data_IF_415196972086
#
_entry.id   IF_415196972086
#
_cell.length_a   1.000
_cell.length_b   1.000
_cell.length_c   1.000
_cell.angle_alpha   90.00
_cell.angle_beta   90.00
_cell.angle_gamma   90.00
#
_symmetry.space_group_name_H-M   'P 1'
#
loop_
_entity.id
_entity.type
_entity.pdbx_description
1 polymer ?
2 water ?
#
# COMPACT_ATOMS: atom_id res chain seq x y z
N UNK A 8 17.42 -15.22 -2.19
CA UNK A 8 17.12 -14.97 -0.71
C UNK A 8 16.95 -13.44 -0.53
N UNK A 9 16.18 -13.06 0.49
CA UNK A 9 15.84 -11.66 0.73
C UNK A 9 16.47 -11.29 2.07
N UNK A 10 17.50 -10.48 2.01
CA UNK A 10 18.28 -10.12 3.19
C UNK A 10 17.56 -9.03 3.99
N UNK A 11 17.20 -9.34 5.24
CA UNK A 11 16.63 -8.34 6.14
C UNK A 11 17.63 -7.26 6.54
N UNK A 12 17.29 -5.98 6.32
CA UNK A 12 18.10 -4.86 6.80
C UNK A 12 17.80 -4.55 8.26
N UNK A 13 18.87 -4.49 9.07
CA UNK A 13 18.71 -4.37 10.54
C UNK A 13 19.07 -3.00 11.08
N UNK A 14 19.63 -2.15 10.23
CA UNK A 14 19.98 -0.83 10.67
C UNK A 14 20.05 0.12 9.49
N UNK A 15 20.17 1.39 9.82
CA UNK A 15 20.35 2.41 8.83
C UNK A 15 21.61 2.16 8.03
N UNK A 16 22.68 1.79 8.73
CA UNK A 16 23.97 1.44 8.12
C UNK A 16 23.88 0.37 7.00
N UNK A 17 23.24 -0.74 7.32
CA UNK A 17 23.00 -1.84 6.35
C UNK A 17 22.20 -1.37 5.17
N UNK A 18 21.14 -0.61 5.45
CA UNK A 18 20.30 0.00 4.44
C UNK A 18 21.09 0.79 3.44
N UNK A 19 21.90 1.71 3.93
CA UNK A 19 22.72 2.55 3.05
C UNK A 19 23.78 1.82 2.24
N UNK A 20 24.45 0.85 2.84
CA UNK A 20 25.46 0.12 2.09
C UNK A 20 24.73 -0.64 0.95
N UNK A 21 23.61 -1.31 1.30
CA UNK A 21 22.72 -1.95 0.32
C UNK A 21 22.43 -1.05 -0.90
N UNK A 22 22.25 0.25 -0.66
CA UNK A 22 21.96 1.18 -1.71
C UNK A 22 23.12 1.61 -2.59
N UNK A 23 24.34 1.63 -2.04
CA UNK A 23 25.52 2.01 -2.81
C UNK A 23 25.97 0.83 -3.70
N UNK A 24 25.17 0.54 -4.73
CA UNK A 24 25.39 -0.67 -5.54
C UNK A 24 25.57 -0.34 -7.01
N UNK A 25 25.06 0.84 -7.42
CA UNK A 25 25.19 1.38 -8.78
C UNK A 25 24.81 0.39 -9.88
N UNK A 26 23.95 0.82 -10.81
CA UNK A 26 23.56 0.00 -11.96
C UNK A 26 22.78 -1.25 -11.62
N UNK A 27 23.18 -1.90 -10.52
CA UNK A 27 22.51 -3.06 -9.93
C UNK A 27 21.18 -2.57 -9.35
N UNK A 28 20.09 -3.24 -9.71
CA UNK A 28 18.77 -2.94 -9.16
C UNK A 28 18.78 -3.43 -7.71
N UNK A 29 18.39 -2.53 -6.79
CA UNK A 29 18.20 -2.81 -5.39
C UNK A 29 16.74 -2.61 -5.05
N UNK A 30 16.12 -3.67 -4.54
CA UNK A 30 14.70 -3.67 -4.20
C UNK A 30 14.54 -3.89 -2.67
N UNK A 31 13.86 -2.95 -1.98
CA UNK A 31 13.61 -3.07 -0.55
C UNK A 31 12.12 -3.19 -0.21
N UNK A 32 11.77 -4.24 0.53
CA UNK A 32 10.41 -4.49 0.98
C UNK A 32 10.23 -3.93 2.43
N UNK A 33 9.53 -2.80 2.54
CA UNK A 33 9.13 -2.23 3.86
C UNK A 33 7.85 -2.86 4.31
N UNK A 34 7.95 -3.66 5.37
CA UNK A 34 6.79 -4.40 5.88
C UNK A 34 6.61 -4.19 7.40
N UNK A 35 5.57 -4.79 7.95
CA UNK A 35 5.31 -4.81 9.36
C UNK A 35 4.93 -6.24 9.69
N UNK A 36 5.11 -6.61 10.97
CA UNK A 36 4.82 -7.99 11.42
C UNK A 36 3.30 -8.19 11.53
N UNK A 37 2.61 -7.12 11.90
CA UNK A 37 1.15 -7.13 12.03
C UNK A 37 0.39 -7.07 10.68
N UNK A 38 1.10 -6.69 9.62
CA UNK A 38 0.55 -6.50 8.27
C UNK A 38 0.22 -7.79 7.49
N UNK A 39 -1.07 -8.00 7.25
CA UNK A 39 -1.57 -9.18 6.50
C UNK A 39 -1.09 -9.26 5.06
N UNK A 40 -1.42 -8.24 4.23
CA UNK A 40 -0.95 -8.26 2.86
C UNK A 40 0.55 -8.46 2.77
N UNK A 41 1.31 -7.86 3.66
CA UNK A 41 2.75 -8.13 3.73
C UNK A 41 3.09 -9.62 3.75
N UNK A 42 2.43 -10.36 4.67
CA UNK A 42 2.58 -11.80 4.81
C UNK A 42 2.18 -12.56 3.55
N UNK A 43 1.08 -12.15 2.94
CA UNK A 43 0.60 -12.79 1.74
C UNK A 43 1.54 -12.61 0.54
N UNK A 44 2.29 -11.53 0.52
CA UNK A 44 3.14 -11.24 -0.61
C UNK A 44 4.57 -11.77 -0.41
N UNK A 45 4.95 -12.06 0.83
CA UNK A 45 6.34 -12.43 1.20
C UNK A 45 6.92 -13.62 0.42
N UNK A 46 6.12 -14.71 0.24
CA UNK A 46 6.51 -15.85 -0.60
C UNK A 46 6.74 -15.44 -2.04
N UNK A 47 5.83 -14.61 -2.59
CA UNK A 47 5.99 -14.10 -3.98
C UNK A 47 7.31 -13.37 -4.17
N UNK A 48 7.60 -12.45 -3.23
CA UNK A 48 8.85 -11.70 -3.23
C UNK A 48 10.09 -12.58 -3.23
N UNK A 49 10.08 -13.62 -2.40
CA UNK A 49 11.13 -14.65 -2.47
C UNK A 49 11.27 -15.32 -3.84
N UNK A 50 10.15 -15.72 -4.43
CA UNK A 50 10.16 -16.23 -5.83
C UNK A 50 10.84 -15.28 -6.80
N UNK A 51 10.48 -14.00 -6.72
CA UNK A 51 11.02 -12.97 -7.59
C UNK A 51 12.51 -12.82 -7.40
N UNK A 52 12.99 -12.95 -6.16
CA UNK A 52 14.43 -12.88 -5.91
C UNK A 52 15.21 -14.00 -6.61
N UNK A 53 14.62 -15.19 -6.65
CA UNK A 53 15.22 -16.34 -7.35
C UNK A 53 15.29 -16.08 -8.83
N UNK A 54 14.14 -15.64 -9.39
CA UNK A 54 14.09 -15.34 -10.82
C UNK A 54 15.02 -14.21 -11.24
N UNK A 55 14.95 -13.09 -10.52
CA UNK A 55 15.68 -11.90 -11.00
C UNK A 55 17.04 -11.76 -10.30
N UNK A 56 17.95 -12.68 -10.65
CA UNK A 56 19.27 -12.75 -9.99
C UNK A 56 20.11 -11.52 -10.27
N UNK A 57 19.73 -10.74 -11.28
CA UNK A 57 20.47 -9.50 -11.55
C UNK A 57 20.25 -8.38 -10.53
N UNK A 58 19.30 -8.58 -9.61
CA UNK A 58 18.89 -7.56 -8.61
C UNK A 58 19.05 -8.10 -7.19
N UNK A 59 19.41 -7.21 -6.28
CA UNK A 59 19.58 -7.52 -4.84
C UNK A 59 18.30 -7.19 -4.12
N UNK A 60 17.72 -8.20 -3.47
CA UNK A 60 16.47 -8.04 -2.68
C UNK A 60 16.74 -7.95 -1.21
N UNK A 61 15.97 -7.09 -0.54
CA UNK A 61 16.08 -6.88 0.90
C UNK A 61 14.70 -6.59 1.48
N UNK A 62 14.59 -6.69 2.79
CA UNK A 62 13.39 -6.32 3.50
C UNK A 62 13.80 -5.56 4.78
N UNK A 63 12.91 -4.68 5.24
CA UNK A 63 13.19 -3.90 6.40
C UNK A 63 11.91 -3.83 7.20
N UNK A 64 11.97 -4.20 8.49
CA UNK A 64 10.82 -4.10 9.39
C UNK A 64 10.63 -2.66 9.85
N UNK A 65 9.53 -2.00 9.44
CA UNK A 65 9.32 -0.59 9.84
C UNK A 65 9.33 -0.34 11.37
N UNK A 66 9.00 -1.34 12.18
CA UNK A 66 9.02 -1.15 13.64
C UNK A 66 10.39 -1.34 14.25
N UNK A 67 11.35 -1.82 13.47
CA UNK A 67 12.69 -2.04 13.96
C UNK A 67 13.56 -0.90 13.47
N UNK A 68 13.37 -0.54 12.21
CA UNK A 68 14.19 0.51 11.62
C UNK A 68 13.27 1.67 11.20
N UNK A 69 12.47 2.16 12.14
CA UNK A 69 11.55 3.33 11.95
C UNK A 69 12.13 4.57 11.28
N UNK A 70 13.32 4.96 11.70
CA UNK A 70 14.01 6.14 11.21
C UNK A 70 14.14 6.08 9.69
N UNK A 71 14.60 4.91 9.20
CA UNK A 71 14.73 4.65 7.78
C UNK A 71 13.35 4.68 7.07
N UNK A 72 12.33 4.14 7.74
CA UNK A 72 11.01 4.14 7.17
C UNK A 72 10.46 5.55 7.02
N UNK A 73 10.72 6.40 8.03
CA UNK A 73 10.29 7.82 8.04
C UNK A 73 11.06 8.65 7.01
N UNK A 74 12.34 8.37 6.87
CA UNK A 74 13.12 9.13 5.91
C UNK A 74 12.83 8.66 4.49
N UNK A 75 12.46 7.38 4.30
CA UNK A 75 12.10 6.89 2.94
C UNK A 75 10.67 7.28 2.62
N UNK A 76 10.01 7.88 3.59
CA UNK A 76 8.62 8.30 3.50
C UNK A 76 7.70 7.13 3.19
N UNK A 77 7.75 6.14 4.06
CA UNK A 77 6.86 4.97 3.90
C UNK A 77 5.65 5.08 4.83
N UNK A 78 4.46 5.20 4.27
CA UNK A 78 3.27 5.45 5.08
C UNK A 78 2.19 4.36 4.95
N UNK A 79 2.55 3.27 4.27
CA UNK A 79 1.66 2.11 4.05
C UNK A 79 2.53 0.87 3.79
N UNK A 80 2.02 -0.30 4.13
CA UNK A 80 2.80 -1.54 4.04
C UNK A 80 1.97 -2.56 3.27
N UNK A 81 2.60 -3.39 2.45
CA UNK A 81 4.05 -3.31 2.20
C UNK A 81 4.35 -2.22 1.20
N UNK A 82 5.54 -1.62 1.28
CA UNK A 82 5.99 -0.70 0.24
C UNK A 82 7.30 -1.22 -0.26
N UNK A 83 7.36 -1.51 -1.56
CA UNK A 83 8.58 -1.94 -2.25
C UNK A 83 9.21 -0.74 -2.95
N UNK A 84 10.45 -0.41 -2.58
CA UNK A 84 11.13 0.71 -3.22
C UNK A 84 12.25 0.17 -4.09
N UNK A 85 12.44 0.77 -5.26
CA UNK A 85 13.42 0.33 -6.25
C UNK A 85 14.50 1.40 -6.40
N UNK A 86 15.73 1.02 -6.09
CA UNK A 86 16.88 1.93 -6.16
C UNK A 86 17.84 1.49 -7.24
N UNK A 87 18.46 2.46 -7.88
CA UNK A 87 19.56 2.17 -8.79
C UNK A 87 20.52 3.34 -8.72
N UNK A 88 21.79 3.04 -8.46
CA UNK A 88 22.80 4.10 -8.30
C UNK A 88 22.57 4.94 -7.05
N UNK A 89 22.05 4.30 -6.00
CA UNK A 89 21.78 5.00 -4.74
C UNK A 89 20.51 5.86 -4.69
N UNK A 90 19.81 5.96 -5.83
CA UNK A 90 18.63 6.79 -6.01
C UNK A 90 17.38 5.96 -6.26
N UNK A 91 16.27 6.44 -5.70
CA UNK A 91 14.98 5.80 -5.88
C UNK A 91 14.53 5.96 -7.30
N UNK A 92 14.34 4.85 -8.00
CA UNK A 92 13.82 4.86 -9.37
C UNK A 92 12.28 4.85 -9.38
N UNK A 93 11.68 4.04 -8.50
CA UNK A 93 10.27 3.97 -8.36
C UNK A 93 9.95 3.23 -7.06
N UNK A 94 8.67 3.08 -6.79
CA UNK A 94 8.16 2.30 -5.68
C UNK A 94 6.76 1.81 -5.96
N UNK A 95 6.40 0.76 -5.26
CA UNK A 95 5.04 0.18 -5.32
C UNK A 95 4.47 0.11 -3.89
N UNK A 96 3.44 0.93 -3.63
CA UNK A 96 2.77 0.97 -2.34
C UNK A 96 1.64 -0.03 -2.37
N UNK A 97 1.83 -1.24 -1.84
CA UNK A 97 0.80 -2.26 -1.85
C UNK A 97 1.27 -3.65 -2.23
N UNK A 98 0.56 -4.67 -1.72
CA UNK A 98 0.81 -6.07 -2.02
C UNK A 98 0.21 -6.33 -3.38
N UNK A 99 0.84 -5.78 -4.39
CA UNK A 99 0.39 -5.89 -5.76
C UNK A 99 1.43 -6.68 -6.55
N UNK A 100 1.24 -8.02 -6.66
CA UNK A 100 2.17 -8.93 -7.32
C UNK A 100 2.57 -8.48 -8.70
N UNK A 101 1.55 -8.19 -9.53
CA UNK A 101 1.76 -7.73 -10.90
C UNK A 101 2.55 -6.46 -10.99
N UNK A 102 2.24 -5.45 -10.17
CA UNK A 102 2.98 -4.21 -10.24
C UNK A 102 4.42 -4.41 -9.79
N UNK A 103 4.61 -5.18 -8.71
CA UNK A 103 5.96 -5.46 -8.21
C UNK A 103 6.82 -6.17 -9.24
N UNK A 104 6.27 -7.22 -9.84
CA UNK A 104 6.98 -8.02 -10.82
C UNK A 104 7.42 -7.16 -12.03
N UNK A 105 6.49 -6.39 -12.59
CA UNK A 105 6.77 -5.45 -13.66
C UNK A 105 7.81 -4.43 -13.29
N UNK A 106 7.68 -3.83 -12.09
CA UNK A 106 8.72 -2.90 -11.59
C UNK A 106 10.16 -3.52 -11.54
N UNK A 107 10.27 -4.75 -11.10
CA UNK A 107 11.57 -5.47 -11.08
C UNK A 107 12.08 -5.79 -12.48
N UNK A 108 11.27 -6.50 -13.29
CA UNK A 108 11.62 -6.90 -14.66
C UNK A 108 12.10 -5.74 -15.53
N UNK A 109 11.33 -4.64 -15.46
CA UNK A 109 11.60 -3.44 -16.27
C UNK A 109 12.76 -2.52 -15.84
N UNK A 110 13.26 -2.66 -14.60
CA UNK A 110 14.37 -1.81 -14.04
C UNK A 110 15.64 -2.58 -13.73
N UNK A 111 15.64 -3.86 -14.08
CA UNK A 111 16.81 -4.69 -13.81
C UNK A 111 18.10 -4.17 -14.51
N UNK B 8 -16.90 10.29 -8.88
CA UNK B 8 -17.81 10.35 -7.69
C UNK B 8 -17.57 9.22 -6.68
N UNK B 9 -17.56 9.61 -5.41
CA UNK B 9 -17.47 8.71 -4.28
C UNK B 9 -18.89 8.40 -3.81
N UNK B 10 -19.22 7.12 -3.72
CA UNK B 10 -20.57 6.71 -3.35
C UNK B 10 -20.62 5.92 -2.03
N UNK B 11 -21.76 5.95 -1.36
CA UNK B 11 -21.95 5.22 -0.09
C UNK B 11 -22.16 3.73 -0.17
N UNK B 12 -21.58 3.01 0.78
CA UNK B 12 -21.89 1.61 0.96
C UNK B 12 -22.69 1.58 2.24
N UNK B 13 -23.98 1.28 2.14
CA UNK B 13 -24.92 1.41 3.27
C UNK B 13 -25.31 0.05 3.90
N UNK B 14 -24.55 -0.99 3.60
CA UNK B 14 -24.86 -2.34 4.11
C UNK B 14 -23.76 -3.30 3.76
N UNK B 15 -23.69 -4.40 4.51
CA UNK B 15 -22.68 -5.46 4.26
C UNK B 15 -22.75 -6.08 2.86
N UNK B 16 -23.96 -6.26 2.31
CA UNK B 16 -24.16 -6.76 0.94
C UNK B 16 -23.65 -5.79 -0.13
N UNK B 17 -23.89 -4.49 0.05
CA UNK B 17 -23.34 -3.46 -0.85
C UNK B 17 -21.83 -3.50 -0.94
N UNK B 18 -21.22 -3.66 0.23
CA UNK B 18 -19.76 -3.71 0.35
C UNK B 18 -19.18 -4.95 -0.36
N UNK B 19 -19.83 -6.11 -0.19
CA UNK B 19 -19.39 -7.35 -0.85
C UNK B 19 -19.46 -7.29 -2.34
N UNK B 20 -20.53 -6.69 -2.87
CA UNK B 20 -20.70 -6.46 -4.31
C UNK B 20 -19.70 -5.49 -4.91
N UNK B 21 -19.42 -4.41 -4.18
CA UNK B 21 -18.47 -3.37 -4.60
C UNK B 21 -17.05 -3.92 -4.75
N UNK B 22 -16.74 -4.95 -3.96
CA UNK B 22 -15.45 -5.62 -3.96
C UNK B 22 -15.26 -6.65 -5.09
N UNK B 23 -16.39 -7.05 -5.68
CA UNK B 23 -16.43 -8.01 -6.75
C UNK B 23 -16.21 -7.23 -8.05
N UNK B 24 -15.01 -6.69 -8.21
CA UNK B 24 -14.66 -5.83 -9.34
C UNK B 24 -13.51 -6.39 -10.20
N UNK B 25 -13.35 -7.71 -10.23
CA UNK B 25 -12.28 -8.30 -10.99
C UNK B 25 -10.94 -7.73 -10.60
N UNK B 26 -10.13 -7.37 -11.59
CA UNK B 26 -8.83 -6.77 -11.34
C UNK B 26 -8.81 -5.23 -11.15
N UNK B 27 -9.95 -4.55 -11.17
CA UNK B 27 -9.88 -3.13 -10.96
C UNK B 27 -9.66 -2.74 -9.46
N UNK B 28 -9.03 -1.58 -9.20
CA UNK B 28 -8.90 -1.13 -7.84
C UNK B 28 -10.22 -0.63 -7.26
N UNK B 29 -10.49 -0.95 -5.99
CA UNK B 29 -11.65 -0.47 -5.21
C UNK B 29 -11.10 0.20 -3.96
N UNK B 30 -11.47 1.46 -3.75
CA UNK B 30 -11.02 2.19 -2.59
C UNK B 30 -12.23 2.52 -1.64
N UNK B 31 -12.13 2.06 -0.39
CA UNK B 31 -13.17 2.35 0.62
C UNK B 31 -12.62 3.25 1.74
N UNK B 32 -13.27 4.42 1.83
CA UNK B 32 -13.03 5.40 2.88
C UNK B 32 -13.92 5.10 4.10
N UNK B 33 -13.29 4.62 5.17
CA UNK B 33 -14.03 4.31 6.42
C UNK B 33 -14.01 5.57 7.21
N UNK B 34 -15.19 6.13 7.52
CA UNK B 34 -15.33 7.43 8.21
C UNK B 34 -16.47 7.36 9.25
N UNK B 35 -16.59 8.45 10.01
CA UNK B 35 -17.68 8.62 10.95
C UNK B 35 -18.17 10.05 10.71
N UNK B 36 -19.42 10.31 11.04
CA UNK B 36 -20.00 11.64 10.90
C UNK B 36 -19.38 12.71 11.86
N UNK B 37 -18.81 12.24 12.98
CA UNK B 37 -18.25 13.08 14.04
C UNK B 37 -16.77 13.36 13.75
N UNK B 38 -16.23 12.73 12.73
CA UNK B 38 -14.78 12.72 12.47
C UNK B 38 -14.27 13.93 11.71
N UNK B 39 -13.63 14.85 12.43
CA UNK B 39 -13.14 16.09 11.81
C UNK B 39 -12.16 15.88 10.66
N UNK B 40 -11.05 15.13 10.91
CA UNK B 40 -10.04 14.88 9.87
C UNK B 40 -10.59 14.18 8.63
N UNK B 41 -11.61 13.32 8.82
CA UNK B 41 -12.42 12.70 7.73
C UNK B 41 -13.02 13.72 6.82
N UNK B 42 -13.64 14.74 7.39
CA UNK B 42 -14.18 15.89 6.58
C UNK B 42 -13.09 16.73 5.89
N UNK B 43 -11.98 16.98 6.55
CA UNK B 43 -10.85 17.70 5.98
C UNK B 43 -10.39 17.09 4.66
N UNK B 44 -10.42 15.75 4.57
CA UNK B 44 -9.87 15.05 3.40
C UNK B 44 -10.90 14.61 2.37
N UNK B 45 -12.19 14.64 2.72
CA UNK B 45 -13.25 14.22 1.80
C UNK B 45 -13.23 14.93 0.41
N UNK B 46 -13.04 16.27 0.36
CA UNK B 46 -12.92 16.95 -0.95
C UNK B 46 -11.78 16.41 -1.83
N UNK B 47 -10.65 16.09 -1.23
CA UNK B 47 -9.52 15.53 -1.95
C UNK B 47 -9.81 14.13 -2.47
N UNK B 48 -10.48 13.32 -1.64
CA UNK B 48 -10.87 11.96 -2.05
C UNK B 48 -11.82 12.02 -3.21
N UNK B 49 -12.72 13.01 -3.19
CA UNK B 49 -13.66 13.26 -4.30
C UNK B 49 -12.91 13.65 -5.60
N UNK B 50 -11.91 14.51 -5.46
CA UNK B 50 -11.03 14.85 -6.56
C UNK B 50 -10.23 13.62 -7.12
N UNK B 51 -9.66 12.81 -6.23
CA UNK B 51 -8.99 11.52 -6.62
C UNK B 51 -9.88 10.60 -7.43
N UNK B 52 -11.14 10.52 -7.02
CA UNK B 52 -12.14 9.70 -7.70
C UNK B 52 -12.35 10.15 -9.15
N UNK B 53 -12.18 11.43 -9.40
CA UNK B 53 -12.32 11.97 -10.73
C UNK B 53 -11.01 11.80 -11.49
N UNK B 54 -9.89 12.01 -10.82
CA UNK B 54 -8.58 11.82 -11.49
C UNK B 54 -8.33 10.38 -11.86
N UNK B 55 -8.62 9.44 -10.95
CA UNK B 55 -8.40 7.99 -11.20
C UNK B 55 -9.68 7.25 -11.53
N UNK B 56 -10.16 7.47 -12.76
CA UNK B 56 -11.41 6.91 -13.24
C UNK B 56 -11.34 5.41 -13.46
N UNK B 57 -10.16 4.79 -13.35
CA UNK B 57 -10.08 3.32 -13.54
C UNK B 57 -10.40 2.55 -12.26
N UNK B 58 -10.40 3.29 -11.13
CA UNK B 58 -10.63 2.75 -9.79
C UNK B 58 -12.00 3.19 -9.32
N UNK B 59 -12.62 2.43 -8.44
CA UNK B 59 -13.95 2.80 -7.88
C UNK B 59 -13.81 3.22 -6.42
N UNK B 60 -14.39 4.35 -6.06
CA UNK B 60 -14.23 4.90 -4.75
C UNK B 60 -15.54 4.89 -4.00
N UNK B 61 -15.47 4.52 -2.70
CA UNK B 61 -16.64 4.42 -1.85
C UNK B 61 -16.26 4.92 -0.47
N UNK B 62 -17.30 5.23 0.30
CA UNK B 62 -17.22 5.65 1.66
C UNK B 62 -18.15 4.77 2.47
N UNK B 63 -17.68 4.43 3.66
CA UNK B 63 -18.47 3.63 4.56
C UNK B 63 -18.44 4.19 6.00
N UNK B 64 -19.63 4.48 6.53
CA UNK B 64 -19.84 5.06 7.84
C UNK B 64 -19.74 3.94 8.87
N UNK B 65 -18.67 3.94 9.67
CA UNK B 65 -18.39 2.90 10.67
C UNK B 65 -19.57 2.70 11.72
N UNK B 66 -20.39 3.73 11.93
CA UNK B 66 -21.51 3.65 12.85
C UNK B 66 -22.70 3.01 12.18
N UNK B 67 -22.80 3.17 10.88
CA UNK B 67 -23.91 2.64 10.09
C UNK B 67 -23.68 1.18 9.71
N UNK B 68 -22.47 0.84 9.29
CA UNK B 68 -22.18 -0.54 8.87
C UNK B 68 -21.01 -1.04 9.71
N UNK B 69 -21.20 -1.11 11.02
CA UNK B 69 -20.11 -1.39 11.94
C UNK B 69 -19.64 -2.83 11.86
N UNK B 70 -20.50 -3.73 11.38
CA UNK B 70 -20.06 -5.10 11.13
C UNK B 70 -18.93 -5.21 10.11
N UNK B 71 -19.01 -4.45 9.02
CA UNK B 71 -17.95 -4.46 8.02
C UNK B 71 -16.71 -3.76 8.56
N UNK B 72 -16.92 -2.64 9.25
CA UNK B 72 -15.85 -1.90 9.88
C UNK B 72 -15.07 -2.74 10.91
N UNK B 73 -15.77 -3.60 11.68
CA UNK B 73 -15.11 -4.47 12.67
C UNK B 73 -14.35 -5.63 12.01
N UNK B 74 -14.90 -6.20 10.94
CA UNK B 74 -14.28 -7.32 10.25
C UNK B 74 -13.00 -6.87 9.55
N UNK B 75 -12.98 -5.59 9.13
CA UNK B 75 -11.85 -4.98 8.42
C UNK B 75 -10.82 -4.42 9.39
N UNK B 76 -11.08 -4.58 10.68
CA UNK B 76 -10.18 -4.20 11.76
C UNK B 76 -9.78 -2.72 11.73
N UNK B 77 -10.77 -1.89 11.41
CA UNK B 77 -10.55 -0.47 11.35
C UNK B 77 -10.42 0.01 12.81
N UNK B 78 -9.39 0.79 13.13
CA UNK B 78 -9.15 1.25 14.51
C UNK B 78 -9.42 2.73 14.72
N UNK B 79 -9.01 3.55 13.75
CA UNK B 79 -9.20 5.00 13.78
C UNK B 79 -9.69 5.55 12.42
N UNK B 80 -10.27 6.75 12.44
CA UNK B 80 -10.83 7.37 11.26
C UNK B 80 -10.05 8.61 10.88
N UNK B 81 -9.89 8.82 9.57
CA UNK B 81 -10.30 7.89 8.52
C UNK B 81 -9.29 6.79 8.27
N UNK B 82 -9.79 5.69 7.70
CA UNK B 82 -8.94 4.61 7.24
C UNK B 82 -9.42 4.32 5.82
N UNK B 83 -8.48 4.37 4.89
CA UNK B 83 -8.75 4.08 3.50
C UNK B 83 -8.14 2.71 3.20
N UNK B 84 -9.00 1.79 2.80
CA UNK B 84 -8.53 0.47 2.41
C UNK B 84 -8.59 0.36 0.91
N UNK B 85 -7.58 -0.29 0.33
CA UNK B 85 -7.42 -0.55 -1.11
C UNK B 85 -7.58 -2.03 -1.42
N UNK B 86 -8.53 -2.35 -2.33
CA UNK B 86 -8.79 -3.70 -2.67
C UNK B 86 -8.52 -3.97 -4.15
N UNK B 87 -8.07 -5.18 -4.44
CA UNK B 87 -7.87 -5.67 -5.82
C UNK B 87 -8.28 -7.12 -5.85
N UNK B 88 -9.24 -7.48 -6.70
CA UNK B 88 -9.68 -8.88 -6.78
C UNK B 88 -10.35 -9.27 -5.47
N UNK B 89 -10.85 -8.26 -4.77
CA UNK B 89 -11.55 -8.50 -3.51
C UNK B 89 -10.66 -8.79 -2.34
N UNK B 90 -9.36 -8.52 -2.49
CA UNK B 90 -8.37 -8.67 -1.38
C UNK B 90 -7.62 -7.36 -1.07
N UNK B 91 -7.47 -7.10 0.24
CA UNK B 91 -6.79 -5.90 0.70
C UNK B 91 -5.35 -5.92 0.23
N UNK B 92 -4.91 -4.84 -0.40
CA UNK B 92 -3.50 -4.72 -0.78
C UNK B 92 -2.72 -3.80 0.13
N UNK B 93 -3.40 -2.87 0.79
CA UNK B 93 -2.77 -1.94 1.75
C UNK B 93 -3.88 -1.06 2.31
N UNK B 94 -3.53 -0.19 3.24
CA UNK B 94 -4.44 0.79 3.74
C UNK B 94 -3.65 1.98 4.29
N UNK B 95 -4.32 3.14 4.33
CA UNK B 95 -3.72 4.38 4.82
C UNK B 95 -4.52 4.73 6.01
N UNK B 96 -3.88 4.91 7.15
CA UNK B 96 -4.60 5.29 8.37
C UNK B 96 -4.32 6.78 8.62
N UNK B 97 -5.35 7.63 8.64
CA UNK B 97 -5.13 9.06 8.91
C UNK B 97 -5.38 9.91 7.70
N UNK B 98 -5.68 11.18 7.95
CA UNK B 98 -5.95 12.11 6.84
C UNK B 98 -4.62 12.51 6.21
N UNK B 99 -4.08 11.64 5.36
CA UNK B 99 -2.78 11.83 4.76
C UNK B 99 -2.92 11.81 3.24
N UNK B 100 -3.03 13.00 2.65
CA UNK B 100 -3.22 13.19 1.21
C UNK B 100 -2.21 12.50 0.28
N UNK B 101 -0.94 12.79 0.49
CA UNK B 101 0.18 12.20 -0.25
C UNK B 101 0.20 10.65 -0.19
N UNK B 102 0.05 10.12 1.03
CA UNK B 102 -0.04 8.68 1.28
C UNK B 102 -1.23 8.06 0.54
N UNK B 103 -2.42 8.69 0.57
CA UNK B 103 -3.57 8.15 -0.21
C UNK B 103 -3.32 8.08 -1.74
N UNK B 104 -2.82 9.20 -2.27
CA UNK B 104 -2.46 9.32 -3.69
C UNK B 104 -1.46 8.22 -4.16
N UNK B 105 -0.38 8.02 -3.39
CA UNK B 105 0.63 6.98 -3.73
C UNK B 105 0.05 5.59 -3.77
N UNK B 106 -0.79 5.28 -2.79
CA UNK B 106 -1.46 3.99 -2.79
C UNK B 106 -2.36 3.81 -4.02
N UNK B 107 -3.07 4.86 -4.42
CA UNK B 107 -3.93 4.80 -5.64
C UNK B 107 -3.07 4.66 -6.90
N UNK B 108 -2.10 5.56 -7.07
CA UNK B 108 -1.25 5.50 -8.27
C UNK B 108 -0.59 4.12 -8.43
N UNK B 109 -0.25 3.44 -7.34
CA UNK B 109 0.44 2.16 -7.44
C UNK B 109 -0.47 1.02 -7.85
N UNK B 110 -1.75 1.12 -7.49
CA UNK B 110 -2.68 0.03 -7.71
C UNK B 110 -3.78 0.29 -8.72
N UNK B 111 -3.85 1.52 -9.22
CA UNK B 111 -4.93 1.83 -10.17
C UNK B 111 -4.87 0.94 -11.43
#
# INVERSE_FOLDING_TARGET
MHHHHHHMVTQLKSASEYDSALASGDKLVVVDFFATWCGPCKMIAPMIEKFAEQYSDAAFYKLDVDEVSDVAQKAEVSSMPTLIFYKGGKEVTRVVGANPAAIKQAIASNV
MHHHHHHMVTQLKSASEYDSALASGDKLVVVDFFATWCGPCKMIAPMIEKFAEQYSDAAFYKLDVDEVSDVAQKAEVSSMPTLIFYKGGKEVTRVVGANPAAIKQAIASNV
#
